data_IF_421482076759
#
_entry.id   IF_421482076759
#
_cell.length_a   1.000
_cell.length_b   1.000
_cell.length_c   1.000
_cell.angle_alpha   90.00
_cell.angle_beta   90.00
_cell.angle_gamma   90.00
#
_symmetry.space_group_name_H-M   'P 1'
#
loop_
_entity.id
_entity.type
_entity.pdbx_description
1 polymer ?
#
# COMPACT_ATOMS: atom_id res chain seq x y z
N UNK A 1 -10.56 0.96 -0.91
CA UNK A 1 -9.35 1.72 -0.92
C UNK A 1 -7.96 1.01 -1.80
N UNK A 2 -8.27 1.89 -2.67
CA UNK A 2 -6.75 1.38 -3.75
C UNK A 2 -5.87 1.62 -3.37
N UNK A 3 -4.65 0.25 -4.09
CA UNK A 3 -3.25 0.47 -3.45
C UNK A 3 -2.46 -0.21 -4.89
N UNK A 4 -1.49 0.59 -4.77
CA UNK A 4 -0.41 -0.01 -5.75
C UNK A 4 0.82 -0.52 -5.40
N UNK A 5 1.27 -1.79 -6.30
CA UNK A 5 2.83 -1.84 -5.77
C UNK A 5 3.27 -2.04 -6.64
N UNK A 6 4.64 -0.86 -6.41
CA UNK A 6 5.81 -1.20 -7.25
C UNK A 6 6.90 -1.60 -6.97
N UNK A 7 8.25 -1.93 -7.95
CA UNK A 7 9.27 -2.59 -7.84
C UNK A 7 10.23 -1.14 -8.09
N UNK A 8 11.28 -1.33 -7.24
CA UNK A 8 12.06 -0.14 -7.07
C UNK A 8 13.65 -0.60 -7.41
N UNK A 9 13.77 -1.99 -8.09
CA UNK A 9 14.91 -2.58 -8.40
C UNK A 9 15.70 -1.83 -9.37
N UNK A 10 14.88 -2.05 -10.54
CA UNK A 10 15.23 -1.28 -11.49
C UNK A 10 15.49 0.32 -11.68
N UNK A 11 16.08 0.92 -13.16
CA UNK A 11 16.83 1.99 -13.64
C UNK A 11 15.39 2.98 -12.97
N UNK A 12 14.09 2.19 -13.07
CA UNK A 12 12.82 2.99 -13.14
C UNK A 12 11.62 2.01 -12.44
N UNK A 13 11.23 3.01 -11.40
CA UNK A 13 10.47 1.85 -10.68
C UNK A 13 8.92 1.68 -11.92
N UNK A 14 8.71 0.40 -11.17
CA UNK A 14 7.86 -0.33 -12.07
C UNK A 14 6.31 -0.90 -11.45
N UNK A 15 5.48 -0.13 -12.03
CA UNK A 15 3.73 -0.79 -11.64
C UNK A 15 4.00 -2.45 -11.92
N UNK A 16 3.42 -3.01 -10.52
CA UNK A 16 3.53 -4.75 -10.81
C UNK A 16 2.01 -4.47 -10.47
N UNK A 17 1.32 -4.56 -9.26
CA UNK A 17 0.09 -4.36 -9.43
C UNK A 17 -0.94 -3.45 -8.95
N UNK A 18 -2.39 -3.19 -9.17
CA UNK A 18 -2.95 -2.34 -8.77
C UNK A 18 -4.17 -3.53 -7.94
N UNK A 19 -4.17 -3.17 -6.78
CA UNK A 19 -5.72 -3.69 -6.24
C UNK A 19 -6.97 -3.05 -5.27
N UNK A 20 -7.89 -3.30 -4.70
CA UNK A 20 -8.57 -2.95 -3.77
C UNK A 20 -9.02 -3.50 -2.65
N UNK A 21 -8.92 -2.90 -1.50
CA UNK A 21 -9.36 -3.12 -0.23
C UNK A 21 -10.58 -4.16 -0.66
N UNK A 22 -10.63 -4.83 0.60
CA UNK A 22 -12.39 -5.47 0.51
C UNK A 22 -13.08 -4.53 1.75
N UNK A 23 -14.39 -5.16 2.29
CA UNK A 23 -14.84 -4.45 3.11
C UNK A 23 -14.60 -4.98 4.44
N UNK A 24 -13.36 -5.88 4.44
CA UNK A 24 -12.82 -5.64 5.60
C UNK A 24 -11.95 -4.74 5.83
N UNK A 25 -11.62 -3.90 4.89
CA UNK A 25 -9.93 -3.47 4.70
C UNK A 25 -8.49 -4.32 4.07
N UNK A 26 -8.99 -5.88 3.57
CA UNK A 26 -8.15 -6.39 3.32
C UNK A 26 -8.26 -6.40 1.77
N UNK A 27 -6.89 -7.54 1.06
CA UNK A 27 -6.84 -7.63 -0.25
C UNK A 27 -7.27 -9.38 -0.17
N UNK A 28 -7.91 -9.73 -1.37
CA UNK A 28 -8.67 -10.94 -1.19
C UNK A 28 -7.70 -11.74 -1.54
N UNK A 29 -6.17 -11.47 -1.78
CA UNK A 29 -5.11 -12.36 -2.38
C UNK A 29 -3.99 -11.29 -2.05
N UNK A 30 -2.97 -12.19 -1.90
CA UNK A 30 -1.59 -11.53 -1.48
C UNK A 30 -0.94 -10.80 -2.97
N UNK A 31 -0.40 -9.84 -2.23
CA UNK A 31 0.00 -9.11 -3.42
C UNK A 31 1.11 -9.22 -4.10
N UNK A 32 1.90 -9.80 -3.81
CA UNK A 32 3.62 -10.90 -4.10
C UNK A 32 3.21 -11.99 -3.69
N UNK A 33 2.54 -13.15 -4.53
CA UNK A 33 2.48 -14.98 -3.87
C UNK A 33 4.11 -15.17 -3.88
N UNK A 34 4.56 -16.66 -3.34
CA UNK A 34 5.51 -17.34 -3.27
C UNK A 34 6.86 -17.23 -4.31
N UNK A 35 6.20 -17.40 -5.21
CA UNK A 35 6.89 -17.42 -6.46
C UNK A 35 6.99 -16.30 -7.01
N UNK A 36 6.62 -14.92 -6.75
CA UNK A 36 6.97 -13.63 -7.07
C UNK A 36 7.64 -12.63 -6.51
N UNK A 37 7.56 -12.82 -4.95
CA UNK A 37 8.69 -12.71 -3.74
C UNK A 37 9.88 -12.82 -4.15
N UNK A 38 10.72 -11.42 -4.17
CA UNK A 38 12.14 -11.70 -4.42
C UNK A 38 12.81 -10.46 -3.92
N UNK A 39 13.90 -10.56 -3.17
CA UNK A 39 14.96 -9.45 -2.25
C UNK A 39 14.98 -8.35 -3.36
N UNK A 40 14.63 -7.09 -2.45
CA UNK A 40 14.92 -5.74 -2.76
C UNK A 40 13.94 -4.85 -2.23
N UNK A 41 14.02 -3.45 -3.52
CA UNK A 41 13.23 -2.54 -2.54
C UNK A 41 11.96 -2.41 -3.48
N UNK A 42 10.87 -2.34 -2.82
CA UNK A 42 9.46 -2.21 -3.19
C UNK A 42 8.66 -0.67 -2.40
N UNK A 43 7.89 -0.47 -3.36
CA UNK A 43 6.85 0.54 -2.29
C UNK A 43 5.22 0.41 -2.28
N UNK A 44 4.45 1.05 -1.86
CA UNK A 44 3.28 0.57 -1.47
C UNK A 44 2.68 1.80 -1.48
N UNK A 45 1.78 2.27 -2.55
CA UNK A 45 0.52 3.46 -2.72
C UNK A 45 -0.25 2.70 -1.98
N UNK A 46 -0.77 3.81 -1.07
CA UNK A 46 -2.44 3.97 -0.69
C UNK A 46 -3.17 5.29 -0.85
N UNK A 47 -4.16 5.31 -1.23
CA UNK A 47 -4.78 6.18 -2.35
C UNK A 47 -6.20 6.47 -1.18
N UNK A 48 -5.72 7.43 -0.24
CA UNK A 48 -6.30 7.19 1.38
C UNK A 48 -7.25 8.57 0.60
N UNK A 49 -6.81 9.23 0.14
CA UNK A 49 -7.59 10.65 -0.14
C UNK A 49 -8.80 10.36 -0.91
N UNK A 50 -9.03 9.38 -1.73
CA UNK A 50 -9.61 8.95 -2.68
C UNK A 50 -11.08 8.09 -1.93
N UNK A 51 -10.52 7.73 -0.67
CA UNK A 51 -11.22 6.77 0.37
C UNK A 51 -11.60 7.64 0.93
N UNK A 52 -11.46 8.62 1.86
CA UNK A 52 -11.82 9.23 2.58
C UNK A 52 -12.94 10.29 1.90
N UNK A 53 -12.55 10.29 1.12
CA UNK A 53 -13.56 11.33 0.17
C UNK A 53 -14.92 10.89 -0.22
N UNK A 54 -15.06 9.50 -0.23
CA UNK A 54 -16.27 8.67 -0.04
C UNK A 54 -16.96 8.57 1.36
N UNK A 55 -16.43 8.57 2.17
CA UNK A 55 -17.13 8.52 3.23
C UNK A 55 -17.80 9.99 3.86
N UNK A 56 -19.21 9.46 5.04
CA UNK A 56 -19.95 11.07 5.31
C UNK A 56 -18.62 11.14 5.96
N UNK A 57 -19.37 12.88 5.62
CA UNK A 57 -18.22 13.97 6.44
C UNK A 57 -17.44 14.61 6.17
N UNK A 58 -17.20 14.19 4.40
CA UNK A 58 -15.91 14.57 3.50
C UNK A 58 -15.84 15.76 3.53
N UNK A 59 -14.43 16.28 4.05
CA UNK A 59 -14.10 17.93 3.76
C UNK A 59 -13.91 17.83 2.41
N UNK A 60 -14.28 19.33 1.49
CA UNK A 60 -14.20 19.54 0.47
C UNK A 60 -12.79 20.26 0.39
N UNK A 61 -12.60 20.59 -1.12
CA UNK A 61 -11.56 21.07 -1.33
C UNK A 61 -9.83 20.23 -1.26
N UNK A 62 -8.99 20.50 -1.23
CA UNK A 62 -7.83 20.16 -1.25
C UNK A 62 -7.55 19.01 -0.24
N UNK A 63 -6.46 17.89 -0.52
CA UNK A 63 -6.82 16.70 0.44
C UNK A 63 -5.38 16.86 1.28
N UNK A 64 -5.34 16.58 2.90
CA UNK A 64 -3.98 16.65 3.83
C UNK A 64 -3.43 15.40 3.40
N UNK A 65 -3.82 14.29 3.46
CA UNK A 65 -3.13 13.05 2.76
C UNK A 65 -4.40 12.83 1.62
N UNK A 66 -3.51 12.36 0.25
CA UNK A 66 -3.68 11.95 -0.57
C UNK A 66 -3.15 10.42 -1.05
N UNK A 67 -2.09 10.23 -1.23
CA UNK A 67 -1.17 9.32 -2.07
C UNK A 67 -0.25 9.34 -0.56
N UNK A 68 -0.81 8.16 0.00
CA UNK A 68 1.00 7.54 0.86
C UNK A 68 1.39 6.51 0.52
N UNK A 69 2.88 6.95 0.40
CA UNK A 69 3.25 5.82 0.29
C UNK A 69 4.00 5.20 1.07
N UNK A 70 4.77 3.89 0.79
CA UNK A 70 5.43 3.32 1.61
C UNK A 70 6.22 2.33 1.17
N UNK A 71 7.48 3.09 1.43
CA UNK A 71 8.71 1.92 0.77
C UNK A 71 9.28 1.43 1.62
N UNK A 72 9.54 -0.11 1.50
CA UNK A 72 10.08 -1.61 1.97
C UNK A 72 10.93 -2.12 1.41
N UNK A 73 12.32 -2.69 1.93
CA UNK A 73 12.77 -4.01 1.67
C UNK A 73 12.33 -5.57 1.99
N UNK A 74 12.73 -5.77 1.13
CA UNK A 74 12.50 -7.56 1.61
C UNK A 74 13.99 -8.14 1.47
N UNK A 75 14.69 -8.42 2.94
CA UNK A 75 15.71 -9.18 2.89
C UNK A 75 15.88 -10.66 2.32
N UNK A 76 14.43 -11.37 2.89
CA UNK A 76 14.56 -12.54 3.19
C UNK A 76 12.83 -12.98 2.01
N UNK A 77 13.41 -13.45 1.29
CA UNK A 77 12.07 -14.14 -0.01
C UNK A 77 11.31 -14.97 0.61
N UNK A 78 11.65 -15.76 1.73
CA UNK A 78 11.46 -16.80 2.03
C UNK A 78 10.47 -16.68 3.17
N UNK A 79 10.81 -15.60 3.66
CA UNK A 79 9.79 -14.68 4.82
C UNK A 79 8.57 -14.12 4.73
N UNK A 80 7.41 -14.01 5.38
CA UNK A 80 6.20 -13.27 5.14
C UNK A 80 6.77 -12.33 5.88
N UNK A 81 5.70 -11.35 4.84
CA UNK A 81 5.48 -9.88 4.77
C UNK A 81 3.99 -9.35 4.79
N UNK A 82 4.34 -8.42 5.96
CA UNK A 82 2.54 -8.20 6.00
C UNK A 82 2.96 -6.43 6.40
N UNK A 83 2.39 -5.44 5.90
CA UNK A 83 2.78 -4.31 5.52
C UNK A 83 1.39 -3.37 5.70
N UNK A 84 0.44 -3.34 7.10
CA UNK A 84 -0.41 -2.74 7.33
C UNK A 84 -0.74 -1.12 7.28
N UNK A 85 -1.34 -0.54 6.84
CA UNK A 85 -1.62 0.66 7.23
C UNK A 85 -2.91 1.03 8.15
N UNK A 86 -2.54 2.22 9.13
CA UNK A 86 -3.32 2.95 9.92
C UNK A 86 -3.57 3.91 9.26
N UNK A 87 -4.87 4.64 9.48
CA UNK A 87 -4.42 5.79 8.81
C UNK A 87 -6.20 6.43 9.17
N UNK A 88 -5.85 7.76 9.19
CA UNK A 88 -7.30 8.99 9.28
C UNK A 88 -6.77 9.71 8.19
N UNK A 89 -7.79 10.43 7.94
CA UNK A 89 -7.50 11.68 6.73
C UNK A 89 -6.23 12.81 7.21
N UNK A 90 -5.81 12.59 8.43
CA UNK A 90 -4.56 13.53 8.74
C UNK A 90 -2.95 13.35 9.04
N UNK A 91 -3.21 11.52 9.37
CA UNK A 91 -2.25 10.94 9.97
C UNK A 91 -2.47 9.27 9.48
N UNK A 92 -0.97 8.67 9.77
CA UNK A 92 -0.71 7.49 8.85
C UNK A 92 0.37 6.77 9.80
N UNK A 93 0.33 5.73 10.23
CA UNK A 93 1.63 4.58 10.42
C UNK A 93 1.31 3.67 9.73
N UNK A 94 2.53 2.82 10.09
CA UNK A 94 2.74 1.93 9.13
C UNK A 94 4.04 0.43 10.41
N UNK A 95 3.75 -0.44 10.18
CA UNK A 95 4.73 -1.40 10.40
C UNK A 95 4.77 -2.90 10.12
N UNK A 96 5.71 -3.61 10.21
CA UNK A 96 6.14 -4.54 9.56
C UNK A 96 5.39 -5.70 10.65
N UNK A 97 4.03 -6.40 10.02
CA UNK A 97 3.61 -7.44 10.59
C UNK A 97 3.82 -8.63 10.38
N UNK A 98 3.68 -9.58 11.13
CA UNK A 98 4.46 -10.99 10.72
C UNK A 98 3.45 -11.61 10.27
#
# INVERSE_FOLDING_TARGET
>A
MQIQLWTLNGPQRQLLKTVRTNADGRTDASLLGAEELRPGEYELVFFVGDYFATQPGAAAGPRFLDHVPVRFGIADATASYHVPLLCSPWSYSTYRGA
#
